data_IF_248799312696
#
_entry.id   IF_248799312696
#
_cell.length_a   1.000
_cell.length_b   1.000
_cell.length_c   1.000
_cell.angle_alpha   90.00
_cell.angle_beta   90.00
_cell.angle_gamma   90.00
#
_symmetry.space_group_name_H-M   'P 1'
#
loop_
_entity.id
_entity.type
_entity.pdbx_description
1 polymer ?
#
# COMPACT_ATOMS: atom_id res chain seq x y z
N UNK A 1 -14.18 15.40 7.39
CA UNK A 1 -14.23 14.76 8.70
C UNK A 1 -14.00 13.23 7.85
N UNK A 2 -13.42 12.37 8.27
CA UNK A 2 -13.51 11.13 8.41
C UNK A 2 -15.01 9.86 8.17
N UNK A 3 -15.32 8.98 7.50
CA UNK A 3 -17.09 8.60 8.06
C UNK A 3 -16.52 7.65 9.09
N UNK A 4 -17.54 6.82 10.39
CA UNK A 4 -17.35 5.53 10.94
C UNK A 4 -16.82 4.75 10.23
N UNK A 5 -15.70 3.87 10.25
CA UNK A 5 -15.37 2.90 9.16
C UNK A 5 -14.87 3.00 8.19
N UNK A 6 -14.09 4.22 7.99
CA UNK A 6 -13.16 4.45 7.09
C UNK A 6 -11.90 4.15 7.38
N UNK A 7 -11.00 3.54 6.77
CA UNK A 7 -9.83 2.85 7.63
C UNK A 7 -8.36 4.23 6.27
N UNK A 8 -8.55 5.18 7.09
CA UNK A 8 -7.52 6.32 6.59
C UNK A 8 -6.47 6.07 6.79
N UNK A 9 -5.52 5.75 5.26
CA UNK A 9 -4.47 5.56 4.84
C UNK A 9 -3.67 6.35 4.45
N UNK A 10 -2.14 6.80 5.06
CA UNK A 10 -1.72 8.34 4.41
C UNK A 10 0.07 7.60 4.22
N UNK A 11 0.60 7.88 3.55
CA UNK A 11 2.10 7.48 3.85
C UNK A 11 3.06 7.99 4.60
N UNK A 12 3.43 7.66 5.31
CA UNK A 12 5.05 8.36 6.45
C UNK A 12 5.70 9.42 5.07
N UNK A 13 5.66 10.09 6.43
CA UNK A 13 6.77 11.15 5.84
C UNK A 13 7.99 11.87 6.43
N UNK A 14 8.88 12.24 5.57
CA UNK A 14 9.91 12.49 6.56
C UNK A 14 11.13 11.41 6.12
N UNK A 15 12.25 11.24 6.81
CA UNK A 15 13.72 10.47 6.50
C UNK A 15 13.45 9.43 7.25
N UNK A 16 12.45 8.97 8.33
CA UNK A 16 12.90 8.15 9.17
C UNK A 16 12.14 6.73 8.16
N UNK A 17 12.81 5.60 8.42
CA UNK A 17 12.00 4.28 7.60
C UNK A 17 11.01 3.81 8.50
N UNK A 18 10.56 2.96 7.38
CA UNK A 18 9.29 2.19 8.27
C UNK A 18 9.64 0.25 8.14
N UNK A 19 10.27 0.63 6.55
CA UNK A 19 10.78 -0.56 5.87
C UNK A 19 12.89 -1.18 6.11
N UNK A 20 13.22 -2.08 5.51
CA UNK A 20 14.23 -2.19 5.60
C UNK A 20 15.06 -0.71 4.66
N UNK A 21 14.99 -0.59 3.43
CA UNK A 21 15.84 0.30 2.81
C UNK A 21 14.79 1.18 2.30
N UNK A 22 15.04 2.19 1.62
CA UNK A 22 14.21 3.03 0.63
C UNK A 22 13.70 2.47 -0.49
N UNK A 23 14.78 1.59 -0.84
CA UNK A 23 13.97 0.76 -2.35
C UNK A 23 12.58 0.24 -2.06
N UNK A 24 12.71 -0.04 -0.12
CA UNK A 24 10.98 -0.75 0.01
C UNK A 24 10.10 -0.20 0.64
N UNK A 25 11.00 1.29 1.38
CA UNK A 25 10.21 2.18 2.03
C UNK A 25 9.10 2.82 0.69
N UNK A 26 10.33 2.89 0.05
CA UNK A 26 9.36 4.13 -1.40
C UNK A 26 8.11 3.12 -2.06
N UNK A 27 8.09 2.16 -2.52
CA UNK A 27 6.98 1.23 -3.03
C UNK A 27 5.51 1.47 -1.26
N UNK A 28 6.13 1.29 -0.45
CA UNK A 28 5.18 1.31 0.67
C UNK A 28 4.25 2.63 0.51
N UNK A 29 5.14 3.55 0.47
CA UNK A 29 4.68 5.01 0.33
C UNK A 29 4.06 5.06 -0.87
N UNK A 30 4.36 4.63 -1.97
CA UNK A 30 3.89 4.87 -3.03
C UNK A 30 2.26 3.99 -2.81
N UNK A 31 2.05 3.05 -2.11
CA UNK A 31 1.04 2.10 -1.97
C UNK A 31 0.35 3.00 -1.04
N UNK A 32 0.39 3.22 -0.33
CA UNK A 32 -0.36 4.23 0.58
C UNK A 32 -0.42 5.52 0.47
N UNK A 33 0.51 5.87 -0.44
CA UNK A 33 -0.39 7.40 -1.06
C UNK A 33 -1.23 7.56 -2.12
N UNK A 34 -1.74 6.05 -2.93
CA UNK A 34 -2.55 5.92 -3.55
C UNK A 34 -3.93 5.38 -3.28
N UNK A 35 -3.75 5.78 -1.42
CA UNK A 35 -5.02 5.71 -1.07
C UNK A 35 -5.47 6.32 0.00
N UNK A 36 -4.35 7.99 0.14
CA UNK A 36 -4.61 9.06 0.87
C UNK A 36 -6.06 9.45 0.69
N UNK A 37 -6.62 9.75 1.38
CA UNK A 37 -8.37 11.06 0.93
C UNK A 37 -7.99 12.07 0.45
N UNK A 38 -6.98 12.26 0.18
CA UNK A 38 -6.60 13.52 -0.79
C UNK A 38 -6.43 13.16 -1.89
N UNK A 39 -6.15 11.80 -2.33
CA UNK A 39 -5.31 11.37 -3.47
C UNK A 39 -6.63 10.55 -4.36
N UNK A 40 -7.49 9.15 -3.52
CA UNK A 40 -7.88 9.42 -3.99
C UNK A 40 -9.45 9.11 -4.23
N UNK A 41 -10.32 8.29 -4.95
CA UNK A 41 -11.36 8.64 -5.36
C UNK A 41 -12.52 7.96 -4.25
N UNK A 42 -12.25 6.57 -4.30
CA UNK A 42 -13.17 6.22 -2.68
C UNK A 42 -12.21 4.93 -2.04
N UNK A 43 -10.76 6.00 -1.38
CA UNK A 43 -10.30 5.04 -0.65
C UNK A 43 -10.56 3.99 0.00
N UNK A 44 -11.65 3.96 0.83
CA UNK A 44 -12.13 2.95 1.55
C UNK A 44 -12.53 1.21 0.91
N UNK A 45 -12.66 1.39 -0.46
CA UNK A 45 -13.10 0.55 -1.23
C UNK A 45 -11.65 0.34 -2.01
N UNK A 46 -10.64 1.07 -1.44
CA UNK A 46 -9.05 0.92 -2.34
C UNK A 46 -9.13 0.74 -3.87
N UNK A 47 -9.86 2.16 -3.73
CA UNK A 47 -10.07 2.81 -5.15
C UNK A 47 -9.29 3.80 -5.53
N UNK A 48 -8.92 4.06 -6.60
CA UNK A 48 -7.30 5.23 -6.50
C UNK A 48 -8.17 6.13 -7.50
N UNK A 49 -8.86 5.49 -9.06
CA UNK A 49 -9.35 6.40 -10.19
C UNK A 49 -9.87 5.24 -11.06
N UNK A 50 -10.65 5.95 -12.09
CA UNK A 50 -11.18 5.20 -13.00
C UNK A 50 -11.80 4.51 -12.91
N UNK A 51 -13.08 4.47 -12.05
CA UNK A 51 -14.60 4.03 -11.85
C UNK A 51 -13.86 2.58 -10.75
N UNK A 52 -13.11 0.98 -11.32
CA UNK A 52 -12.89 0.35 -10.62
C UNK A 52 -11.55 0.20 -10.27
N UNK A 53 -10.52 0.78 -10.76
CA UNK A 53 -9.31 0.76 -10.57
C UNK A 53 -8.48 1.11 -9.44
N UNK A 54 -7.93 -0.69 -8.73
CA UNK A 54 -7.71 -0.18 -7.15
C UNK A 54 -6.67 -0.91 -7.13
N UNK A 55 -5.81 0.17 -5.94
CA UNK A 55 -4.39 -0.50 -5.16
C UNK A 55 -4.20 -1.26 -4.71
N UNK A 56 -5.03 -2.65 -4.06
CA UNK A 56 -4.88 -3.82 -3.82
C UNK A 56 -6.45 -4.61 -4.20
N UNK A 57 -6.31 -5.92 -4.19
CA UNK A 57 -7.20 -6.69 -4.36
C UNK A 57 -8.44 -6.82 -3.17
N UNK A 58 -8.06 -6.43 -1.89
CA UNK A 58 -8.90 -6.18 -0.69
C UNK A 58 -7.79 -6.04 0.59
N UNK A 59 -8.49 -5.44 1.26
CA UNK A 59 -7.97 -5.18 2.80
C UNK A 59 -7.01 -5.87 3.24
N UNK A 60 -7.19 -7.16 3.23
CA UNK A 60 -5.99 -8.24 3.32
C UNK A 60 -4.70 -8.53 2.59
N UNK A 61 -5.21 -8.10 1.31
CA UNK A 61 -4.13 -8.14 0.47
C UNK A 61 -3.27 -6.91 0.80
N UNK A 62 -4.05 -5.59 0.86
CA UNK A 62 -3.20 -4.64 1.41
C UNK A 62 -2.15 -4.70 2.45
N UNK A 63 -2.83 -5.28 3.15
CA UNK A 63 -2.41 -5.44 4.86
C UNK A 63 -0.56 -6.34 4.04
N UNK A 64 -1.13 -7.71 4.19
CA UNK A 64 0.01 -8.51 3.46
C UNK A 64 0.90 -7.91 2.71
N UNK A 65 0.61 -7.07 1.89
CA UNK A 65 1.69 -5.87 0.74
C UNK A 65 2.78 -5.42 1.78
N UNK A 66 1.87 -4.51 2.74
CA UNK A 66 2.50 -3.55 3.62
C UNK A 66 3.65 -4.39 4.43
N UNK A 67 2.76 -5.62 5.11
CA UNK A 67 3.96 -6.15 6.14
C UNK A 67 5.17 -6.84 5.80
N UNK A 68 4.68 -7.24 3.74
CA UNK A 68 5.86 -8.00 3.30
C UNK A 68 6.99 -7.06 2.52
N UNK A 69 6.38 -5.32 2.41
CA UNK A 69 7.42 -4.46 2.04
C UNK A 69 8.45 -4.32 3.45
N UNK A 70 7.41 -4.06 4.56
CA UNK A 70 8.24 -3.83 5.42
C UNK A 70 9.79 -4.61 5.97
N UNK A 71 9.19 -5.71 5.62
CA UNK A 71 10.40 -7.09 6.15
C UNK A 71 11.25 -7.41 4.76
N UNK A 72 10.76 -6.81 3.16
CA UNK A 72 11.49 -7.52 2.33
C UNK A 72 13.15 -6.85 2.32
N UNK A 73 13.78 -7.88 2.26
CA UNK A 73 15.71 -8.14 2.22
C UNK A 73 15.66 -6.84 0.83
N UNK A 74 17.23 -6.73 0.92
CA UNK A 74 17.26 -5.61 -0.49
C UNK A 74 17.59 -6.91 -1.91
N UNK A 75 18.09 -7.64 -1.39
CA UNK A 75 18.44 -9.10 -2.50
C UNK A 75 17.00 -10.25 -2.92
N UNK A 76 15.40 -9.39 -2.44
CA UNK A 76 14.42 -10.30 -2.47
C UNK A 76 13.30 -9.52 -3.23
N UNK A 77 12.93 -10.44 -3.83
CA UNK A 77 11.54 -9.82 -4.94
C UNK A 77 9.96 -10.26 -4.28
N UNK A 78 9.11 -9.30 -3.79
CA UNK A 78 7.84 -9.16 -3.51
C UNK A 78 6.92 -9.57 -5.10
N UNK A 79 6.21 -10.54 -5.17
CA UNK A 79 5.62 -10.93 -6.23
C UNK A 79 4.34 -10.61 -6.29
N UNK A 80 3.69 -9.33 -7.05
CA UNK A 80 1.95 -9.16 -6.60
C UNK A 80 1.70 -9.21 -7.75
N UNK A 81 0.23 -10.33 -7.80
CA UNK A 81 -0.69 -10.68 -9.02
C UNK A 81 -2.16 -10.24 -9.14
N UNK A 82 -2.59 -9.48 -9.63
CA UNK A 82 -3.46 -8.63 -10.00
C UNK A 82 -3.73 -8.21 -8.20
N UNK A 83 -3.30 -7.25 -7.44
CA UNK A 83 -3.16 -6.96 -6.27
C UNK A 83 -3.43 -7.81 -4.88
N UNK A 84 -2.87 -8.64 -5.23
CA UNK A 84 -2.45 -9.78 -4.43
C UNK A 84 -0.77 -9.92 -4.24
N UNK A 85 -0.29 -10.18 -2.99
CA UNK A 85 1.48 -10.99 -2.77
C UNK A 85 0.71 -12.20 -2.75
N UNK A 86 1.81 -12.90 -3.70
CA UNK A 86 1.56 -14.10 -4.22
C UNK A 86 2.83 -15.01 -3.79
N UNK A 87 4.19 -14.11 -3.38
CA UNK A 87 5.31 -14.88 -2.78
C UNK A 87 6.51 -13.78 -2.98
N UNK A 88 7.72 -14.33 -2.16
CA UNK A 88 8.60 -13.35 -2.03
C UNK A 88 9.74 -14.55 -2.86
N UNK A 89 10.75 -14.08 -3.73
CA UNK A 89 11.71 -15.00 -4.43
C UNK A 89 13.12 -14.25 -4.21
#
# INVERSE_FOLDING_TARGET
MSLPGARPVRAARGTALSARSWQTEAPLRMLMNNLDPEVAERPDDLVVYGGTGRAARSWDAFDAIVDTLKDLEDDETLLVQSGKPVGVL
#
